data_IF_785930463261
#
_entry.id   IF_785930463261
#
_cell.length_a   1.000
_cell.length_b   1.000
_cell.length_c   1.000
_cell.angle_alpha   90.00
_cell.angle_beta   90.00
_cell.angle_gamma   90.00
#
_symmetry.space_group_name_H-M   'P 1'
#
loop_
_entity.id
_entity.type
_entity.pdbx_description
1 polymer ?
#
# COMPACT_ATOMS: atom_id res chain seq x y z
N UNK A 1 9.01 -6.44 -10.69
CA UNK A 1 8.28 -5.30 -10.68
C UNK A 1 7.76 -5.08 -9.10
N UNK A 2 8.39 -4.11 -8.82
CA UNK A 2 7.98 -3.63 -7.05
C UNK A 2 6.93 -2.34 -6.74
N UNK A 3 5.70 -3.20 -6.42
CA UNK A 3 4.71 -2.19 -6.26
C UNK A 3 4.77 -1.55 -4.86
N UNK A 4 5.52 0.11 -4.73
CA UNK A 4 5.41 0.56 -3.33
C UNK A 4 4.30 1.52 -2.52
N UNK A 5 3.64 1.05 -1.81
CA UNK A 5 2.69 1.78 -0.82
C UNK A 5 3.00 2.27 -0.15
N UNK A 6 3.59 3.75 -0.01
CA UNK A 6 4.64 4.25 0.73
C UNK A 6 3.08 5.45 1.73
N UNK A 7 2.90 4.99 2.78
CA UNK A 7 2.03 4.79 4.08
C UNK A 7 2.32 6.25 4.65
N UNK A 8 1.18 7.21 4.76
CA UNK A 8 1.69 8.18 5.60
C UNK A 8 1.02 7.57 7.15
N UNK A 9 1.30 8.35 7.75
CA UNK A 9 0.86 8.33 10.01
C UNK A 9 -0.82 8.11 9.24
N UNK A 10 -1.13 7.74 10.33
CA UNK A 10 -3.01 7.27 10.59
C UNK A 10 -3.45 8.79 10.89
N UNK A 11 -4.23 9.21 10.22
CA UNK A 11 -4.74 10.57 11.16
C UNK A 11 -6.40 10.57 10.26
N UNK A 12 -7.37 10.80 11.61
CA UNK A 12 -8.95 10.59 11.42
C UNK A 12 -9.11 8.89 10.92
N UNK A 13 -8.73 8.26 11.21
CA UNK A 13 -9.12 7.04 11.01
C UNK A 13 -9.18 5.97 9.29
N UNK A 14 -7.65 7.48 8.92
CA UNK A 14 -7.53 7.16 7.91
C UNK A 14 -5.65 6.91 7.60
N UNK A 15 -5.39 6.45 6.74
CA UNK A 15 -4.12 5.86 5.99
C UNK A 15 -4.05 6.21 4.82
N UNK A 16 -3.46 7.94 4.17
CA UNK A 16 -3.67 8.05 3.43
C UNK A 16 -1.82 7.42 2.48
N UNK A 17 -1.98 7.34 1.30
CA UNK A 17 -1.10 6.88 0.63
C UNK A 17 -0.65 7.34 -0.33
N UNK A 18 0.44 7.09 -1.14
CA UNK A 18 0.96 7.34 -2.84
C UNK A 18 1.96 5.40 -3.60
N UNK A 19 1.19 4.92 -4.61
CA UNK A 19 1.51 3.51 -5.43
C UNK A 19 2.96 4.35 -6.20
N UNK A 20 3.42 3.18 -5.76
CA UNK A 20 4.86 3.72 -7.13
C UNK A 20 4.73 2.19 -7.94
N UNK A 21 5.37 2.43 -9.09
CA UNK A 21 5.64 0.90 -9.73
C UNK A 21 6.95 1.21 -10.16
N UNK A 22 7.91 -0.09 -9.55
CA UNK A 22 9.44 0.46 -10.15
C UNK A 22 9.76 2.10 -9.57
N UNK A 23 9.47 2.49 -8.75
CA UNK A 23 9.75 4.15 -8.24
C UNK A 23 8.90 5.33 -9.18
N UNK A 24 8.65 4.70 -9.74
CA UNK A 24 7.76 5.36 -10.27
C UNK A 24 5.92 6.08 -10.12
N UNK A 25 5.66 7.19 -9.74
CA UNK A 25 4.32 7.05 -9.11
C UNK A 25 3.30 6.87 -9.93
N UNK A 26 2.39 6.05 -9.34
CA UNK A 26 1.41 5.56 -9.82
C UNK A 26 0.31 6.41 -9.43
N UNK A 27 -0.12 6.24 -8.39
CA UNK A 27 -1.24 6.69 -7.76
C UNK A 27 -2.05 6.46 -6.23
N UNK A 28 -2.57 6.75 -5.58
CA UNK A 28 -2.83 7.39 -4.75
C UNK A 28 -3.84 6.26 -3.87
N UNK A 29 -3.09 6.10 -2.73
CA UNK A 29 -3.73 5.10 -1.81
C UNK A 29 -4.45 5.64 -0.30
N UNK A 30 -5.72 4.84 0.14
CA UNK A 30 -6.64 5.15 1.26
C UNK A 30 -6.69 3.75 1.88
N UNK A 31 -6.11 3.70 3.32
CA UNK A 31 -6.50 2.40 3.89
C UNK A 31 -7.61 2.64 5.04
N UNK A 32 -8.18 2.23 5.71
CA UNK A 32 -9.03 2.64 6.92
C UNK A 32 -8.29 1.66 8.25
N UNK A 33 -7.94 2.88 8.90
CA UNK A 33 -6.72 2.19 10.10
C UNK A 33 -7.20 1.33 11.33
N UNK A 34 -8.95 0.99 11.00
CA UNK A 34 -8.87 0.10 11.96
C UNK A 34 -8.70 -1.23 11.31
N UNK A 35 -8.65 -1.26 10.57
CA UNK A 35 -8.29 -2.82 9.46
C UNK A 35 -7.13 -2.71 9.29
N UNK A 36 -6.24 -1.93 9.47
CA UNK A 36 -4.51 -1.73 8.59
C UNK A 36 -4.27 -3.37 9.08
N UNK A 37 -2.86 -3.76 8.28
CA UNK A 37 -2.15 -4.90 8.24
C UNK A 37 -0.75 -4.09 8.29
N UNK A 38 0.81 -4.55 9.16
CA UNK A 38 1.93 -4.08 9.43
C UNK A 38 2.81 -3.71 7.77
N UNK A 39 3.57 -2.88 7.98
CA UNK A 39 4.57 -3.06 7.21
C UNK A 39 5.11 -3.95 6.81
N UNK A 40 5.38 -3.85 5.61
CA UNK A 40 6.23 -5.22 5.24
C UNK A 40 6.55 -5.58 3.78
N UNK A 41 6.92 -6.70 3.23
CA UNK A 41 6.94 -7.43 1.97
C UNK A 41 5.59 -8.43 1.93
N UNK A 42 5.20 -8.02 0.76
CA UNK A 42 3.86 -9.02 0.78
C UNK A 42 4.04 -9.75 -0.58
N UNK A 43 3.71 -10.87 -0.86
CA UNK A 43 3.63 -11.54 -2.13
C UNK A 43 1.94 -11.05 -2.64
N UNK A 44 2.11 -11.60 -3.72
CA UNK A 44 1.02 -11.32 -4.24
C UNK A 44 0.24 -12.96 -4.71
N UNK A 45 -1.46 -13.05 -4.45
CA UNK A 45 -2.25 -14.09 -4.18
C UNK A 45 -2.49 -14.53 -5.45
N UNK A 46 -1.50 -15.00 -6.52
CA UNK A 46 -1.97 -15.25 -7.91
C UNK A 46 -2.53 -14.20 -8.57
N UNK A 47 -3.02 -14.45 -9.77
CA UNK A 47 -3.48 -13.37 -10.89
C UNK A 47 -4.76 -12.80 -10.92
N UNK A 48 -5.70 -13.73 -10.49
CA UNK A 48 -7.09 -13.90 -10.00
C UNK A 48 -7.61 -14.66 -9.12
N UNK A 49 -8.29 -14.23 -8.87
CA UNK A 49 -9.22 -15.29 -7.35
C UNK A 49 -10.64 -15.95 -8.36
N UNK A 50 -10.74 -16.97 -8.37
CA UNK A 50 -11.97 -17.34 -8.75
C UNK A 50 -13.37 -17.02 -8.35
N UNK A 51 -12.70 -16.10 -7.19
CA UNK A 51 -13.86 -15.34 -5.49
C UNK A 51 -14.09 -14.21 -6.21
N UNK A 52 -13.37 -13.84 -6.95
CA UNK A 52 -14.07 -12.68 -7.37
C UNK A 52 -13.54 -12.42 -8.84
N UNK A 53 -14.53 -12.14 -9.69
CA UNK A 53 -14.99 -12.37 -11.44
C UNK A 53 -14.48 -11.29 -11.40
N UNK A 54 -13.43 -10.11 -10.85
CA UNK A 54 -12.87 -8.98 -11.76
C UNK A 54 -11.33 -8.83 -11.62
N UNK A 55 -10.91 -8.27 -12.30
CA UNK A 55 -9.20 -7.98 -12.71
C UNK A 55 -8.75 -7.29 -11.66
N UNK A 56 -8.62 -7.67 -10.48
CA UNK A 56 -7.99 -7.23 -9.34
C UNK A 56 -6.86 -7.46 -9.00
N UNK A 57 -5.50 -6.71 -8.14
CA UNK A 57 -4.22 -7.12 -7.74
C UNK A 57 -4.23 -7.50 -6.17
N UNK A 58 -4.71 -9.22 -5.81
CA UNK A 58 -4.54 -9.62 -4.62
C UNK A 58 -3.48 -9.76 -3.90
N UNK A 59 -3.15 -9.85 -2.58
CA UNK A 59 -2.49 -9.62 -1.58
C UNK A 59 -1.94 -10.70 -0.99
N UNK A 60 -1.02 -11.60 -0.48
CA UNK A 60 -0.91 -12.42 0.80
C UNK A 60 -1.00 -11.57 1.98
N UNK A 61 -1.46 -11.68 3.13
CA UNK A 61 -1.42 -11.01 4.23
C UNK A 61 -1.95 -11.86 4.94
N UNK A 62 -0.99 -12.65 6.00
CA UNK A 62 -0.96 -13.99 6.86
C UNK A 62 -2.33 -13.43 7.83
N UNK A 63 -3.05 -14.54 8.05
CA UNK A 63 -4.30 -14.17 9.19
C UNK A 63 -5.92 -13.56 8.41
N UNK A 64 -5.12 -13.29 7.25
CA UNK A 64 -6.40 -12.30 6.33
C UNK A 64 -6.35 -13.06 4.91
N UNK A 65 -8.09 -12.52 4.45
CA UNK A 65 -8.03 -13.55 3.02
C UNK A 65 -8.75 -12.18 2.52
N UNK A 66 -8.79 -12.31 0.71
CA UNK A 66 -9.38 -11.18 0.13
C UNK A 66 -9.01 -9.39 0.33
N UNK A 67 -7.37 -10.10 0.46
CA UNK A 67 -6.95 -8.15 0.72
C UNK A 67 -6.46 -7.78 -1.03
N UNK A 68 -7.21 -7.06 -1.56
CA UNK A 68 -6.77 -7.11 -2.78
C UNK A 68 -6.88 -4.91 -2.71
N UNK A 69 -6.14 -4.41 -4.07
CA UNK A 69 -6.61 -3.35 -4.53
C UNK A 69 -7.38 -2.82 -5.48
N UNK A 70 -8.44 -2.04 -4.96
CA UNK A 70 -9.18 -2.10 -5.58
C UNK A 70 -10.05 -0.47 -5.67
N UNK A 71 -11.04 -0.22 -6.00
CA UNK A 71 -11.62 1.52 -6.28
C UNK A 71 -13.15 1.58 -4.93
N UNK A 72 -12.52 2.92 -4.89
CA UNK A 72 -13.63 3.56 -3.85
C UNK A 72 -13.09 4.97 -3.25
N UNK A 73 -13.56 5.76 -2.58
CA UNK A 73 -13.62 7.11 -2.24
C UNK A 73 -13.06 7.52 -0.84
N UNK A 74 -13.74 6.47 0.39
CA UNK A 74 -13.75 7.24 1.57
C UNK A 74 -12.98 5.89 2.25
N UNK A 75 -12.35 6.08 3.59
CA UNK A 75 -12.40 4.86 4.33
C UNK A 75 -13.94 4.32 4.28
N UNK A 76 -14.84 4.43 4.53
CA UNK A 76 -16.05 3.02 4.30
C UNK A 76 -16.07 2.37 3.40
N UNK A 77 -15.45 2.51 2.40
CA UNK A 77 -15.55 2.08 1.15
C UNK A 77 -14.12 0.38 1.29
N UNK A 78 -13.87 0.38 2.71
CA UNK A 78 -12.89 -0.49 2.54
C UNK A 78 -12.54 -1.10 4.27
N UNK A 79 -12.69 -2.56 4.38
CA UNK A 79 -12.28 -3.00 6.10
C UNK A 79 -10.71 -3.94 5.83
N UNK A 80 -10.06 -3.40 5.12
CA UNK A 80 -9.09 -4.08 5.12
C UNK A 80 -7.95 -3.88 3.41
N UNK A 81 -9.09 -3.86 2.93
CA UNK A 81 -8.40 -3.55 1.07
C UNK A 81 -7.60 -2.31 0.81
N UNK A 82 -6.71 -1.87 -0.25
CA UNK A 82 -6.16 -0.89 -0.28
C UNK A 82 -6.62 -0.21 -1.22
N UNK A 83 -7.46 1.02 -0.90
CA UNK A 83 -8.04 1.73 -2.15
C UNK A 83 -6.68 2.66 -2.91
N UNK A 84 -7.38 2.71 -4.52
CA UNK A 84 -6.32 3.13 -5.16
C UNK A 84 -6.85 4.07 -6.13
N UNK A 85 -6.76 5.80 -6.41
CA UNK A 85 -7.10 5.83 -7.65
C UNK A 85 -6.16 7.52 -8.02
N UNK A 86 -6.30 7.85 -9.12
CA UNK A 86 -5.66 8.91 -9.51
C UNK A 86 -5.78 10.52 -8.85
N UNK A 87 -6.35 10.33 -8.49
CA UNK A 87 -6.68 11.87 -8.01
C UNK A 87 -7.12 11.71 -6.27
N UNK A 88 -6.31 12.64 -5.39
CA UNK A 88 -6.99 12.68 -4.06
C UNK A 88 -6.73 14.00 -3.82
N UNK A 89 -7.82 14.32 -2.43
CA UNK A 89 -8.59 15.62 -1.79
C UNK A 89 -8.75 15.32 -0.46
N UNK A 90 -7.80 15.68 -0.16
CA UNK A 90 -7.99 14.97 1.46
C UNK A 90 -7.88 14.11 2.55
N UNK A 91 -9.18 13.30 2.60
CA UNK A 91 -8.97 12.11 3.30
C UNK A 91 -10.03 11.52 2.37
N UNK A 92 -9.65 11.41 0.97
CA UNK A 92 -10.91 11.40 0.19
C UNK A 92 -9.90 11.20 -1.04
N UNK A 93 -10.36 9.72 -2.21
CA UNK A 93 -9.81 9.76 -3.03
C UNK A 93 -10.89 9.73 -4.40
N UNK A 94 -10.38 9.76 -5.64
CA UNK A 94 -10.86 9.58 -7.06
C UNK A 94 -10.85 9.06 -8.55
N UNK A 95 -11.34 8.15 -9.00
CA UNK A 95 -10.90 7.53 -10.24
C UNK A 95 -9.73 6.66 -10.64
N UNK A 96 -10.71 5.69 -9.74
CA UNK A 96 -10.68 4.39 -9.63
C UNK A 96 -8.87 4.16 -10.96
N UNK A 97 -7.92 3.47 -9.78
CA UNK A 97 -6.93 3.46 -11.08
C UNK A 97 -6.57 1.26 -10.74
N UNK A 98 -7.74 0.32 -9.96
CA UNK A 98 -7.28 -1.15 -9.79
C UNK A 98 -7.19 -1.49 -11.02
N UNK A 99 -8.19 -1.17 -12.09
CA UNK A 99 -7.97 -1.86 -13.31
C UNK A 99 -6.64 -1.45 -13.95
N UNK A 100 -6.17 -0.33 -14.35
CA UNK A 100 -5.09 -0.28 -14.85
C UNK A 100 -3.67 -0.65 -14.12
N UNK A 101 -3.78 -1.12 -12.47
CA UNK A 101 -3.01 -1.47 -11.87
C UNK A 101 -2.69 -2.99 -11.99
N UNK A 102 -3.70 -3.66 -12.50
CA UNK A 102 -4.17 -5.31 -12.45
C UNK A 102 -3.31 -5.14 -14.02
N UNK A 103 -3.97 -4.49 -15.06
CA UNK A 103 -3.00 -4.47 -16.04
C UNK A 103 -1.38 -4.55 -15.97
N UNK A 104 -1.26 -4.03 -15.36
CA UNK A 104 0.22 -3.64 -15.04
C UNK A 104 0.83 -4.82 -14.54
N UNK A 105 0.55 -5.53 -13.61
CA UNK A 105 0.90 -6.03 -13.04
C UNK A 105 0.94 -7.82 -13.75
N UNK A 106 -0.54 -7.60 -14.40
CA UNK A 106 -0.91 -9.22 -15.45
C UNK A 106 0.16 -8.85 -16.52
N UNK A 107 0.72 -7.70 -16.92
CA UNK A 107 1.85 -7.55 -18.35
C UNK A 107 3.31 -7.75 -17.81
N UNK A 108 3.25 -7.60 -16.25
CA UNK A 108 4.85 -8.18 -16.06
C UNK A 108 5.13 -9.63 -15.42
N UNK A 109 3.54 -10.23 -15.18
CA UNK A 109 3.61 -12.14 -15.22
C UNK A 109 3.87 -12.36 -16.64
N UNK A 110 3.63 -11.69 -17.50
CA UNK A 110 3.24 -12.00 -18.90
C UNK A 110 5.19 -12.75 -19.46
N UNK A 111 5.85 -10.83 -18.98
CA UNK A 111 7.01 -11.04 -18.95
C UNK A 111 8.39 -11.81 -18.54
N UNK A 112 7.35 -12.50 -17.45
CA UNK A 112 8.33 -13.36 -16.82
C UNK A 112 8.64 -12.73 -15.25
N UNK A 113 8.41 -11.85 -15.05
CA UNK A 113 8.53 -11.16 -14.08
C UNK A 113 8.05 -11.23 -12.33
N UNK A 114 8.99 -11.41 -11.63
CA UNK A 114 8.15 -11.73 -10.01
C UNK A 114 7.68 -9.97 -9.69
N UNK A 115 6.24 -10.65 -8.77
CA UNK A 115 5.94 -8.93 -8.60
C UNK A 115 5.53 -9.09 -7.08
N UNK A 116 6.33 -7.99 -6.21
CA UNK A 116 6.33 -7.64 -4.79
C UNK A 116 5.25 -6.65 -4.65
N UNK A 117 5.27 -6.66 -3.49
CA UNK A 117 4.17 -5.23 -2.82
C UNK A 117 5.28 -4.84 -1.37
N UNK A 118 5.71 -3.88 -1.36
CA UNK A 118 6.44 -3.35 -0.22
C UNK A 118 5.33 -2.11 0.35
N UNK A 119 5.14 -2.40 1.82
CA UNK A 119 4.28 -1.31 2.40
C UNK A 119 5.43 -0.24 3.41
N UNK A 120 5.70 0.63 3.33
CA UNK A 120 6.35 1.21 4.10
C UNK A 120 5.67 2.78 4.94
N UNK A 121 5.91 3.01 6.15
CA UNK A 121 5.46 4.07 6.64
C UNK A 121 6.60 5.37 7.35
N UNK A 122 6.37 6.38 7.17
CA UNK A 122 7.83 6.99 7.84
C UNK A 122 7.82 7.05 9.50
N UNK A 123 9.02 6.89 9.93
CA UNK A 123 9.23 6.38 10.82
C UNK A 123 8.93 7.87 11.41
N UNK A 124 7.96 7.66 12.81
CA UNK A 124 8.16 8.96 13.93
C UNK A 124 9.07 9.74 14.17
N UNK A 125 9.40 10.99 14.01
CA UNK A 125 10.41 11.75 14.64
C UNK A 125 10.18 11.96 15.87
N UNK A 126 10.73 11.18 16.88
CA UNK A 126 10.95 11.09 18.28
C UNK A 126 11.38 12.43 18.81
N UNK A 127 11.03 13.28 18.99
CA UNK A 127 11.40 14.78 19.75
C UNK A 127 11.54 14.45 20.90
N UNK A 128 12.42 13.52 21.58
CA UNK A 128 13.11 13.40 22.65
C UNK A 128 14.36 14.49 22.94
N UNK A 129 14.16 15.81 23.71
CA UNK A 129 15.28 16.48 24.16
C UNK A 129 16.41 15.45 24.33
N UNK A 130 17.42 15.51 23.40
CA UNK A 130 19.03 15.72 23.70
C UNK A 130 19.19 14.13 24.08
N UNK A 131 18.48 13.36 23.69
CA UNK A 131 18.80 11.74 24.21
C UNK A 131 19.44 11.12 23.43
N UNK A 132 20.32 11.44 23.53
CA UNK A 132 22.14 10.25 22.33
C UNK A 132 21.45 8.72 22.14
N UNK A 133 20.64 8.41 22.79
CA UNK A 133 20.15 6.88 22.06
C UNK A 133 19.09 7.00 21.35
N UNK A 134 18.10 7.59 21.17
CA UNK A 134 17.37 8.22 20.42
C UNK A 134 17.67 8.65 18.63
N UNK A 135 19.28 9.57 18.42
CA UNK A 135 19.51 9.42 17.50
C UNK A 135 20.39 8.56 17.14
N UNK A 136 21.20 7.87 17.99
CA UNK A 136 21.68 6.25 17.62
C UNK A 136 20.58 5.06 17.10
N UNK A 137 18.98 5.40 17.47
CA UNK A 137 18.29 4.41 16.94
C UNK A 137 17.47 4.98 15.64
N UNK A 138 17.77 5.88 15.39
CA UNK A 138 16.92 6.60 14.20
C UNK A 138 17.64 6.44 13.01
N UNK A 139 19.21 6.68 13.28
CA UNK A 139 20.06 6.24 12.73
C UNK A 139 20.25 5.05 12.02
N UNK A 140 20.33 3.88 12.89
CA UNK A 140 19.98 2.37 12.57
C UNK A 140 18.74 2.02 11.62
N UNK A 141 17.51 2.67 12.07
CA UNK A 141 16.54 2.69 11.10
C UNK A 141 16.57 3.04 9.51
N UNK A 142 17.05 4.54 9.75
CA UNK A 142 17.75 5.01 8.27
C UNK A 142 18.67 4.12 7.00
N UNK A 143 19.34 3.35 7.85
CA UNK A 143 20.64 2.82 7.54
C UNK A 143 20.20 1.36 6.67
N UNK A 144 18.63 1.07 7.62
CA UNK A 144 17.99 -0.39 7.07
C UNK A 144 17.22 -0.25 5.75
N UNK A 145 16.85 0.77 4.92
CA UNK A 145 16.11 1.31 4.77
C UNK A 145 16.79 1.91 2.95
#
# INVERSE_FOLDING_TARGET
>A
MIIQVKRELPKNGAIRGRVYLDNDFFAYSLENDAYTFPDGLYSLMGRTSPSFKKNKVYIDVPGRSNIMFHGGNTTDDTKGCILVAYNRDGDTIQGDASSDLFKRVDGAYRDGEGVEVHFTTPAKKWVLGGCAAALLAAWWITTKF
#
